data_IF_521801494800
#
_entry.id   IF_521801494800
#
_cell.length_a   1.000
_cell.length_b   1.000
_cell.length_c   1.000
_cell.angle_alpha   90.00
_cell.angle_beta   90.00
_cell.angle_gamma   90.00
#
_symmetry.space_group_name_H-M   'P 1'
#
loop_
_entity.id
_entity.type
_entity.pdbx_description
1 polymer ?
#
# COMPACT_ATOMS: atom_id res chain seq x y z
N UNK A 1 -31.57 -66.50 -2.12
CA UNK A 1 -31.54 -65.12 -2.74
C UNK A 1 -30.62 -64.63 -3.03
N UNK A 2 -29.80 -64.46 -4.36
CA UNK A 2 -28.67 -63.91 -4.79
C UNK A 2 -28.99 -62.21 -4.87
N UNK A 3 -28.23 -61.56 -4.77
CA UNK A 3 -28.43 -60.33 -4.90
C UNK A 3 -28.42 -59.72 -6.71
N UNK A 4 -29.46 -59.19 -7.18
CA UNK A 4 -29.56 -58.84 -8.12
C UNK A 4 -28.51 -57.37 -8.13
N UNK A 5 -27.36 -57.63 -8.79
CA UNK A 5 -26.52 -56.31 -8.96
C UNK A 5 -26.82 -55.82 -10.39
N UNK A 6 -28.13 -54.80 -10.35
CA UNK A 6 -28.35 -53.78 -11.36
C UNK A 6 -27.35 -53.04 -11.97
N UNK A 7 -26.80 -53.62 -13.07
CA UNK A 7 -25.76 -52.82 -14.25
C UNK A 7 -26.64 -51.47 -13.89
N UNK A 8 -25.64 -50.29 -13.69
CA UNK A 8 -26.18 -49.36 -14.03
C UNK A 8 -26.18 -48.52 -16.11
N UNK A 9 -27.57 -48.03 -16.04
CA UNK A 9 -27.94 -47.80 -17.58
C UNK A 9 -26.58 -46.67 -18.19
N UNK A 10 -26.02 -46.95 -19.19
CA UNK A 10 -24.81 -45.97 -19.82
C UNK A 10 -25.09 -44.39 -19.23
N UNK A 11 -26.51 -43.84 -19.28
CA UNK A 11 -26.89 -42.58 -19.00
C UNK A 11 -26.43 -42.06 -17.48
N UNK A 12 -26.77 -43.60 -16.75
CA UNK A 12 -26.99 -43.34 -15.21
C UNK A 12 -25.08 -43.26 -15.01
N UNK A 13 -24.43 -43.77 -15.76
CA UNK A 13 -23.12 -43.70 -15.25
C UNK A 13 -22.11 -42.23 -15.84
N UNK A 14 -22.34 -41.84 -17.03
CA UNK A 14 -22.41 -40.74 -16.84
C UNK A 14 -22.69 -39.40 -16.49
N UNK A 15 -23.89 -39.20 -15.90
CA UNK A 15 -24.72 -38.23 -14.54
C UNK A 15 -23.93 -38.60 -13.34
N UNK A 16 -23.48 -40.21 -13.24
CA UNK A 16 -22.36 -40.25 -11.63
C UNK A 16 -20.89 -39.58 -12.12
N UNK A 17 -20.19 -39.82 -13.15
CA UNK A 17 -19.18 -39.29 -13.06
C UNK A 17 -19.50 -37.74 -13.31
N UNK A 18 -20.15 -37.41 -14.10
CA UNK A 18 -20.60 -35.79 -13.76
C UNK A 18 -20.37 -35.47 -12.54
N UNK A 19 -21.58 -35.91 -11.91
CA UNK A 19 -21.57 -35.48 -10.45
C UNK A 19 -20.36 -35.46 -9.43
N UNK A 20 -19.40 -36.14 -9.79
CA UNK A 20 -18.15 -36.60 -9.12
C UNK A 20 -17.33 -35.13 -9.37
N UNK A 21 -17.26 -35.16 -10.93
CA UNK A 21 -16.57 -33.97 -11.15
C UNK A 21 -16.75 -33.29 -10.51
N UNK A 22 -17.84 -32.46 -10.67
CA UNK A 22 -18.83 -31.29 -10.45
C UNK A 22 -18.31 -31.22 -8.52
N UNK A 23 -18.16 -32.06 -7.87
CA UNK A 23 -18.40 -32.42 -6.31
C UNK A 23 -16.62 -32.51 -6.10
N UNK A 24 -15.66 -32.54 -6.80
CA UNK A 24 -14.40 -32.44 -7.04
C UNK A 24 -13.76 -31.01 -7.32
N UNK A 25 -14.38 -30.35 -8.12
CA UNK A 25 -14.37 -29.26 -8.58
C UNK A 25 -15.02 -27.91 -7.39
N UNK A 26 -16.08 -28.41 -6.79
CA UNK A 26 -16.28 -27.47 -5.48
C UNK A 26 -15.77 -27.81 -4.54
N UNK A 27 -15.07 -29.01 -4.09
CA UNK A 27 -13.82 -29.44 -3.04
C UNK A 27 -12.77 -28.67 -3.46
N UNK A 28 -12.40 -28.56 -4.62
CA UNK A 28 -11.05 -27.86 -4.94
C UNK A 28 -11.25 -26.47 -4.58
N UNK A 29 -12.54 -25.91 -4.78
CA UNK A 29 -12.63 -24.30 -4.52
C UNK A 29 -12.50 -23.95 -3.36
N UNK A 30 -13.23 -24.88 -2.61
CA UNK A 30 -13.30 -24.42 -1.40
C UNK A 30 -12.05 -24.76 -0.77
N UNK A 31 -11.05 -26.06 -0.90
CA UNK A 31 -9.92 -25.72 -0.17
C UNK A 31 -8.91 -24.72 -1.11
N UNK A 32 -8.69 -24.57 -1.86
CA UNK A 32 -8.53 -23.09 -2.78
C UNK A 32 -9.04 -21.64 -1.46
N UNK A 33 -10.47 -21.53 -1.11
CA UNK A 33 -10.76 -20.85 -0.98
C UNK A 33 -10.27 -20.41 0.98
N UNK A 34 -10.24 -21.82 1.05
CA UNK A 34 -9.46 -22.29 2.66
C UNK A 34 -7.68 -21.61 2.91
N UNK A 35 -7.46 -21.87 1.98
CA UNK A 35 -6.13 -21.55 2.08
C UNK A 35 -5.78 -19.84 1.95
N UNK A 36 -6.55 -19.25 0.65
CA UNK A 36 -6.32 -18.16 1.49
C UNK A 36 -6.93 -17.40 2.54
N UNK A 37 -7.96 -18.11 3.27
CA UNK A 37 -8.71 -17.28 4.19
C UNK A 37 -7.37 -17.56 5.50
N UNK A 38 -6.78 -18.82 5.35
CA UNK A 38 -5.83 -19.01 6.17
C UNK A 38 -4.33 -17.94 6.21
N UNK A 39 -4.34 -18.14 4.80
CA UNK A 39 -2.81 -16.88 4.42
C UNK A 39 -3.08 -16.01 5.02
N UNK A 40 -4.36 -15.05 4.68
CA UNK A 40 -4.71 -13.90 5.39
C UNK A 40 -4.89 -13.60 6.43
N UNK A 41 -5.26 -14.76 7.63
CA UNK A 41 -5.36 -14.55 9.07
C UNK A 41 -3.58 -14.71 9.40
N UNK A 42 -3.12 -15.51 8.69
CA UNK A 42 -1.58 -15.48 9.30
C UNK A 42 -0.95 -14.25 9.04
N UNK A 43 -1.15 -13.36 7.98
CA UNK A 43 -0.64 -12.45 7.79
C UNK A 43 -1.10 -11.52 8.61
N UNK A 44 -2.00 -10.95 8.89
CA UNK A 44 -2.82 -10.00 9.35
C UNK A 44 -2.58 -10.24 11.08
N UNK A 45 -2.11 -11.49 12.00
CA UNK A 45 -1.54 -11.81 13.01
C UNK A 45 -0.02 -11.32 13.35
N UNK A 46 0.44 -11.36 11.85
CA UNK A 46 1.89 -10.82 11.98
C UNK A 46 1.92 -9.78 11.68
N UNK A 47 1.11 -8.76 11.32
CA UNK A 47 1.36 -7.80 11.52
C UNK A 47 0.76 -7.02 12.71
N UNK A 48 -0.06 -7.27 13.21
CA UNK A 48 -0.62 -6.89 14.61
C UNK A 48 0.71 -7.48 15.46
N UNK A 49 0.94 -8.55 15.66
CA UNK A 49 2.28 -8.59 16.25
C UNK A 49 3.38 -7.28 16.31
N UNK A 50 3.54 -7.43 15.00
CA UNK A 50 4.86 -6.00 14.82
C UNK A 50 4.63 -4.95 15.21
N UNK A 51 2.90 -4.37 15.19
CA UNK A 51 2.64 -3.04 14.92
C UNK A 51 2.06 -3.02 16.72
N UNK A 52 2.34 -3.94 17.66
CA UNK A 52 2.04 -4.45 19.13
C UNK A 52 3.57 -4.00 19.58
N UNK A 53 4.42 -4.41 18.92
CA UNK A 53 6.17 -4.17 19.26
C UNK A 53 6.79 -2.39 18.67
N UNK A 54 5.83 -2.40 17.45
CA UNK A 54 6.53 -0.90 16.72
C UNK A 54 5.63 0.09 18.12
N UNK A 55 4.56 -0.10 18.70
CA UNK A 55 4.07 0.55 19.56
C UNK A 55 4.81 0.87 21.46
N UNK A 56 5.56 -0.16 21.50
CA UNK A 56 6.40 -0.54 22.56
C UNK A 56 7.20 -1.68 22.83
N UNK A 57 8.40 -0.85 22.28
CA UNK A 57 9.56 -1.96 21.47
C UNK A 57 10.32 -2.05 22.80
N UNK A 58 10.02 -3.39 22.85
CA UNK A 58 11.05 -4.04 24.08
C UNK A 58 11.90 -5.25 22.99
N UNK A 59 13.43 -4.83 23.50
CA UNK A 59 14.16 -5.83 22.79
C UNK A 59 14.19 -6.80 22.60
N UNK A 60 14.04 -7.48 23.83
CA UNK A 60 13.95 -9.13 24.46
C UNK A 60 12.75 -9.56 24.00
N UNK A 61 11.86 -9.22 23.30
CA UNK A 61 9.91 -9.54 22.72
C UNK A 61 10.15 -8.91 21.25
N UNK A 62 11.73 -8.51 20.34
CA UNK A 62 11.50 -8.71 19.21
C UNK A 62 11.18 -9.26 18.40
N UNK A 63 9.87 -9.65 17.76
CA UNK A 63 10.10 -10.47 16.43
C UNK A 63 11.18 -10.83 15.62
N UNK A 64 11.54 -12.14 15.04
CA UNK A 64 12.37 -11.66 13.99
C UNK A 64 12.44 -11.95 12.98
N UNK A 65 11.58 -11.39 12.39
CA UNK A 65 11.32 -10.38 11.34
C UNK A 65 11.80 -8.59 11.24
N UNK A 66 11.62 -8.20 12.64
CA UNK A 66 12.45 -7.15 13.07
C UNK A 66 13.96 -6.85 12.74
N UNK A 67 14.24 -8.16 12.36
CA UNK A 67 15.72 -7.81 11.99
C UNK A 67 16.05 -7.98 10.21
N UNK A 68 14.77 -8.13 9.95
CA UNK A 68 15.51 -8.18 8.12
C UNK A 68 15.36 -6.97 8.14
N UNK A 69 16.74 -7.17 6.99
CA UNK A 69 17.42 -6.11 6.26
C UNK A 69 16.71 -4.97 5.20
N UNK A 70 15.66 -5.98 4.56
CA UNK A 70 14.57 -5.30 3.56
C UNK A 70 13.43 -4.20 4.30
N UNK A 71 13.56 -4.01 6.38
CA UNK A 71 12.73 -3.58 7.10
C UNK A 71 13.20 -2.31 6.99
N UNK A 72 12.20 -1.17 5.81
CA UNK A 72 12.71 0.27 5.70
C UNK A 72 12.00 0.60 7.06
N UNK A 73 10.57 0.94 7.74
CA UNK A 73 10.05 1.41 8.53
C UNK A 73 8.38 1.18 8.72
N UNK A 74 7.47 1.68 9.50
CA UNK A 74 6.66 1.98 9.86
C UNK A 74 5.65 2.40 9.36
N UNK A 75 4.41 2.64 8.38
CA UNK A 75 3.84 3.66 7.92
C UNK A 75 2.23 3.30 8.43
N UNK A 76 1.61 4.40 9.13
CA UNK A 76 0.67 4.53 9.70
C UNK A 76 -0.61 5.64 9.55
N UNK A 77 -1.42 5.69 9.15
CA UNK A 77 -2.69 6.83 8.99
C UNK A 77 -3.76 6.89 10.21
N UNK A 78 -3.19 8.14 10.77
CA UNK A 78 -4.45 8.10 12.13
C UNK A 78 -5.92 8.06 11.78
N UNK A 79 -6.30 6.87 12.58
CA UNK A 79 -7.93 7.17 12.31
C UNK A 79 -8.09 6.01 11.43
N UNK A 80 -7.17 5.23 10.84
CA UNK A 80 -7.80 4.40 9.29
C UNK A 80 -6.77 3.26 10.21
N UNK A 81 -7.37 1.80 9.40
CA UNK A 81 -6.50 0.73 9.34
C UNK A 81 -5.21 0.51 8.85
N UNK A 82 -5.20 1.28 7.89
CA UNK A 82 -3.39 1.50 7.35
C UNK A 82 -2.47 1.37 8.37
N UNK A 83 -1.89 0.32 8.96
CA UNK A 83 -0.61 0.63 10.14
C UNK A 83 0.14 -0.79 9.41
N UNK A 84 1.18 -0.56 8.57
CA UNK A 84 1.65 -1.44 7.65
C UNK A 84 3.37 -1.54 7.99
N UNK A 85 4.65 -2.68 8.03
CA UNK A 85 5.72 -2.70 7.57
C UNK A 85 6.09 -1.93 6.30
N UNK A 86 6.91 -0.95 6.62
CA UNK A 86 7.62 -0.66 4.54
C UNK A 86 8.47 -1.40 4.64
N UNK A 87 9.02 -2.30 3.60
CA UNK A 87 9.32 -3.38 2.76
C UNK A 87 10.41 -2.49 1.57
N UNK A 88 11.76 -2.97 1.43
CA UNK A 88 12.22 -2.37 0.27
C UNK A 88 13.44 -3.36 -0.19
N UNK A 89 13.43 -4.06 -1.34
CA UNK A 89 14.70 -5.09 -2.04
C UNK A 89 15.34 -4.91 -2.65
N UNK A 90 16.78 -4.01 -2.57
CA UNK A 90 17.73 -3.62 -3.30
C UNK A 90 17.64 -4.73 -4.70
N UNK A 91 17.61 -3.77 -5.74
CA UNK A 91 17.87 -5.13 -7.01
C UNK A 91 16.42 -5.62 -7.61
N UNK A 92 15.45 -5.41 -6.82
CA UNK A 92 13.73 -6.23 -7.20
C UNK A 92 13.13 -5.69 -6.27
N UNK A 93 12.93 -4.21 -7.27
CA UNK A 93 11.87 -3.00 -6.82
C UNK A 93 10.23 -3.58 -6.61
N UNK A 94 9.87 -4.86 -6.94
CA UNK A 94 8.69 -5.05 -7.47
C UNK A 94 8.36 -6.89 -6.14
N UNK A 95 9.82 -7.17 -5.43
CA UNK A 95 9.85 -8.17 -4.51
C UNK A 95 8.92 -8.35 -3.78
N UNK A 96 8.51 -7.46 -3.29
CA UNK A 96 7.50 -7.44 -1.90
C UNK A 96 5.60 -7.19 -2.40
N UNK A 97 5.73 -6.96 -3.77
CA UNK A 97 4.28 -7.05 -4.17
C UNK A 97 3.64 -8.68 -4.02
N UNK A 98 4.35 -9.23 -3.89
CA UNK A 98 3.81 -11.11 -3.71
C UNK A 98 4.41 -11.53 -2.89
N UNK A 99 4.89 -10.73 -1.44
CA UNK A 99 5.87 -11.25 -0.55
C UNK A 99 5.08 -10.86 0.99
N UNK A 100 5.28 -11.93 2.12
CA UNK A 100 5.47 -11.28 3.51
C UNK A 100 6.79 -10.80 3.62
N UNK A 101 6.79 -9.88 5.08
CA UNK A 101 7.95 -9.19 5.35
C UNK A 101 8.96 -10.43 5.66
N UNK A 102 8.67 -11.69 5.89
CA UNK A 102 9.44 -12.96 5.93
C UNK A 102 10.24 -13.17 4.10
N UNK A 103 9.79 -12.74 3.82
CA UNK A 103 10.05 -12.90 2.24
C UNK A 103 9.27 -13.91 1.64
N UNK A 104 8.35 -14.90 2.32
CA UNK A 104 7.10 -15.92 1.81
C UNK A 104 6.16 -15.01 1.11
N UNK A 105 5.79 -16.22 -0.06
CA UNK A 105 4.98 -16.03 -1.09
C UNK A 105 3.26 -15.33 -0.11
N UNK A 106 3.20 -14.53 -0.51
CA UNK A 106 1.80 -13.69 -0.22
C UNK A 106 0.90 -12.96 -1.50
N UNK A 107 -0.64 -13.40 -1.27
CA UNK A 107 -1.51 -12.69 -2.14
C UNK A 107 -1.52 -11.62 -1.75
N UNK A 108 -1.59 -10.78 -0.41
CA UNK A 108 -1.34 -9.90 -0.19
C UNK A 108 -0.69 -9.30 -0.37
N UNK A 109 1.00 -9.52 -0.21
CA UNK A 109 1.79 -8.40 -0.29
C UNK A 109 2.38 -7.83 1.09
N UNK A 110 3.27 -7.12 0.83
CA UNK A 110 3.78 -6.21 1.84
C UNK A 110 3.73 -4.91 0.94
N UNK A 111 3.14 -3.61 1.94
CA UNK A 111 3.43 -2.48 1.27
C UNK A 111 5.35 -2.00 1.35
N UNK A 112 5.68 -1.32 -0.11
CA UNK A 112 6.92 -1.67 -0.16
C UNK A 112 7.25 -0.07 -0.63
N UNK A 113 8.66 0.35 -0.53
CA UNK A 113 9.49 1.45 -1.05
C UNK A 113 9.73 1.37 -2.13
N UNK A 114 9.55 2.51 -3.24
CA UNK A 114 9.95 2.70 -4.82
C UNK A 114 11.50 2.30 -4.65
N UNK A 115 12.28 1.44 -5.51
CA UNK A 115 13.75 1.35 -5.48
C UNK A 115 14.63 1.80 -5.40
N UNK A 116 13.90 3.54 -6.22
CA UNK A 116 14.74 4.76 -6.79
C UNK A 116 14.47 5.68 -5.29
N UNK A 117 13.56 5.53 -4.78
CA UNK A 117 13.98 6.59 -2.95
C UNK A 117 14.41 5.64 -2.20
N UNK A 118 15.02 6.52 -1.25
CA UNK A 118 15.39 6.47 0.03
C UNK A 118 14.44 7.38 0.98
N UNK A 119 14.14 6.96 2.12
CA UNK A 119 13.73 7.57 3.37
C UNK A 119 13.81 8.88 3.23
N UNK A 120 14.80 9.22 2.67
CA UNK A 120 15.36 10.82 2.66
C UNK A 120 15.17 11.44 1.69
N UNK A 121 14.55 10.95 0.55
CA UNK A 121 14.07 11.17 -1.10
C UNK A 121 13.41 12.56 -0.85
N UNK A 122 13.41 13.35 -1.74
CA UNK A 122 12.16 14.64 -2.22
C UNK A 122 10.65 14.06 -1.77
N UNK A 123 10.92 12.56 -2.61
CA UNK A 123 9.25 12.41 -2.84
C UNK A 123 9.50 10.58 -2.37
N UNK A 124 9.19 10.05 -1.22
CA UNK A 124 8.90 8.72 -1.08
C UNK A 124 7.95 8.50 -1.89
N UNK A 125 8.04 7.15 -2.53
CA UNK A 125 6.99 6.54 -3.03
C UNK A 125 6.62 5.51 -2.74
N UNK A 126 5.38 5.10 -1.89
CA UNK A 126 4.98 3.78 -1.30
C UNK A 126 4.34 2.90 -1.78
N UNK A 127 4.10 1.95 -2.56
CA UNK A 127 3.43 0.87 -3.44
C UNK A 127 2.23 -0.22 -2.13
N UNK A 128 1.34 -0.39 -2.64
CA UNK A 128 0.30 -1.30 -1.64
C UNK A 128 -1.14 -1.85 -2.75
N UNK A 129 -1.26 -2.98 -2.35
CA UNK A 129 -2.72 -3.57 -3.11
C UNK A 129 -3.24 -3.17 -2.47
N UNK A 130 -4.31 -2.96 -3.62
CA UNK A 130 -5.88 -2.07 -3.18
C UNK A 130 -6.43 -4.12 -3.22
N UNK A 131 -6.70 -4.14 -2.44
CA UNK A 131 -7.15 -5.61 -1.36
C UNK A 131 -9.16 -5.19 -1.22
N UNK A 132 -10.04 -6.04 -1.77
CA UNK A 132 -11.41 -5.96 -1.36
C UNK A 132 -11.25 -6.02 0.16
N UNK A 133 -12.65 -5.32 0.61
CA UNK A 133 -12.66 -5.41 2.16
C UNK A 133 -11.88 -4.42 2.55
N UNK A 134 -11.27 -3.19 2.20
CA UNK A 134 -10.38 -2.42 2.59
C UNK A 134 -9.26 -2.56 3.23
N UNK A 135 -8.53 -3.97 3.18
CA UNK A 135 -7.11 -4.56 3.31
C UNK A 135 -5.94 -3.64 2.35
N UNK A 136 -4.96 -3.85 3.01
CA UNK A 136 -3.87 -2.89 2.40
C UNK A 136 -3.94 -1.54 2.18
N UNK A 137 -4.02 -1.14 0.85
CA UNK A 137 -4.09 0.23 0.54
C UNK A 137 -5.27 -0.01 -0.53
N UNK A 138 -6.11 -0.43 -0.08
CA UNK A 138 -7.44 -0.87 -0.63
C UNK A 138 -8.32 0.33 0.14
N UNK A 139 -8.05 0.63 1.30
CA UNK A 139 -8.60 1.82 2.37
C UNK A 139 -8.57 3.35 1.63
N UNK A 140 -7.39 3.38 0.88
CA UNK A 140 -6.96 4.67 0.42
C UNK A 140 -7.77 5.09 -0.42
N UNK A 141 -8.99 4.15 -1.11
CA UNK A 141 -9.90 4.76 -1.87
C UNK A 141 -10.86 5.49 -1.11
N UNK A 142 -11.08 5.40 0.17
CA UNK A 142 -12.11 6.63 1.18
C UNK A 142 -11.59 7.74 0.38
N UNK A 143 -10.28 8.06 0.59
CA UNK A 143 -9.82 9.38 0.40
C UNK A 143 -10.55 9.91 -0.71
N UNK A 144 -11.14 9.25 -2.29
CA UNK A 144 -12.08 10.05 -3.26
C UNK A 144 -12.85 10.74 -2.42
N UNK A 145 -13.20 10.56 -1.06
CA UNK A 145 -14.35 11.24 -0.47
C UNK A 145 -13.69 12.74 0.55
N UNK A 146 -13.94 13.75 -0.16
CA UNK A 146 -12.87 15.00 0.99
C UNK A 146 -13.23 14.61 2.67
N UNK A 147 -14.65 14.11 2.97
CA UNK A 147 -15.11 14.01 3.98
C UNK A 147 -14.37 13.09 4.89
N UNK A 148 -14.08 12.06 4.33
CA UNK A 148 -12.85 11.06 4.80
C UNK A 148 -11.30 11.52 4.80
N UNK A 149 -11.04 12.38 4.08
CA UNK A 149 -10.05 13.11 3.87
C UNK A 149 -10.00 14.37 5.65
N UNK A 150 -10.76 14.96 5.33
CA UNK A 150 -11.05 15.51 6.68
C UNK A 150 -10.91 14.85 8.26
N UNK A 151 -11.43 13.53 8.50
CA UNK A 151 -11.26 13.17 9.14
C UNK A 151 -9.75 12.36 9.31
N UNK A 152 -8.72 12.05 8.45
CA UNK A 152 -7.81 11.20 8.04
C UNK A 152 -6.36 12.54 7.48
N UNK A 153 -6.64 13.46 8.13
CA UNK A 153 -5.17 14.21 7.48
C UNK A 153 -3.53 13.67 7.46
N UNK A 154 -3.78 13.07 8.58
CA UNK A 154 -2.14 12.75 9.56
C UNK A 154 -1.94 11.68 8.90
N UNK A 155 -0.84 11.61 8.46
CA UNK A 155 0.27 9.99 7.84
C UNK A 155 1.53 10.07 8.90
N UNK A 156 1.73 8.92 9.45
CA UNK A 156 2.81 8.82 10.19
C UNK A 156 3.79 7.65 9.70
N UNK A 157 5.33 8.18 9.32
CA UNK A 157 5.88 7.24 8.38
C UNK A 157 7.41 6.73 9.53
N UNK A 158 7.21 5.97 10.06
CA UNK A 158 8.68 5.94 11.00
C UNK A 158 10.09 5.09 10.60
N UNK A 159 10.99 5.93 10.72
CA UNK A 159 12.08 5.01 10.12
C UNK A 159 13.44 5.24 11.46
N UNK A 160 13.80 4.25 11.45
CA UNK A 160 14.48 4.11 12.67
C UNK A 160 13.79 4.30 14.12
N UNK A 161 14.48 5.18 14.78
CA UNK A 161 13.78 5.98 15.54
C UNK A 161 13.11 7.31 15.45
N UNK A 162 13.14 7.71 14.65
CA UNK A 162 12.75 8.72 13.66
C UNK A 162 11.58 8.87 13.42
N UNK A 163 9.98 9.68 13.90
CA UNK A 163 8.71 9.58 13.95
C UNK A 163 8.06 10.52 12.63
N UNK A 164 8.00 10.74 11.97
CA UNK A 164 7.44 11.56 10.83
C UNK A 164 6.80 12.09 10.77
N UNK A 165 5.64 12.96 10.59
CA UNK A 165 4.62 13.37 10.72
C UNK A 165 4.96 14.15 9.38
N UNK A 166 3.40 13.62 8.49
CA UNK A 166 3.05 14.36 7.09
C UNK A 166 1.75 14.92 7.66
N UNK A 167 1.30 15.50 6.34
CA UNK A 167 -0.54 15.93 6.17
C UNK A 167 -0.57 15.67 4.96
N UNK A 168 -1.48 15.08 4.54
CA UNK A 168 -2.22 15.19 3.21
C UNK A 168 -2.72 16.51 2.53
N UNK A 169 -2.12 15.99 1.60
CA UNK A 169 -1.34 17.78 0.66
C UNK A 169 -2.86 17.48 -0.70
N UNK A 170 -2.68 16.32 -1.46
CA UNK A 170 -3.61 15.76 -2.82
C UNK A 170 -3.95 14.58 -2.65
N UNK A 171 -4.86 14.21 -3.16
CA UNK A 171 -5.28 12.97 -3.89
C UNK A 171 -5.71 13.11 -5.63
N UNK A 172 -5.38 12.54 -5.81
CA UNK A 172 -4.95 12.23 -7.57
C UNK A 172 -5.53 10.85 -8.26
N UNK A 173 -6.35 11.06 -9.28
CA UNK A 173 -6.59 9.67 -9.85
C UNK A 173 -5.95 10.06 -11.09
N UNK A 174 -4.63 9.15 -11.20
CA UNK A 174 -3.60 8.51 -11.89
C UNK A 174 -3.59 7.30 -12.96
N UNK A 175 -2.65 7.67 -13.56
CA UNK A 175 -2.13 5.60 -14.18
C UNK A 175 -0.64 5.65 -14.34
N UNK A 176 0.10 4.54 -14.71
CA UNK A 176 1.00 4.33 -14.36
C UNK A 176 2.16 4.93 -15.05
N UNK A 177 1.79 5.99 -15.80
CA UNK A 177 2.62 7.24 -16.51
C UNK A 177 2.83 8.41 -16.53
N UNK A 178 2.21 8.70 -15.14
CA UNK A 178 1.63 9.54 -14.47
C UNK A 178 3.05 10.15 -13.90
N UNK A 179 3.36 11.42 -14.18
CA UNK A 179 4.90 12.18 -13.40
C UNK A 179 5.74 11.82 -12.64
N UNK A 180 4.33 12.15 -11.60
CA UNK A 180 4.77 11.75 -10.26
C UNK A 180 5.91 10.34 -10.12
N UNK A 181 5.88 9.68 -10.58
CA UNK A 181 6.43 8.30 -10.54
C UNK A 181 8.19 8.51 -11.13
N UNK A 182 8.51 10.09 -11.52
CA UNK A 182 9.39 10.61 -12.22
C UNK A 182 10.43 10.96 -11.21
N UNK A 183 9.74 11.60 -10.03
CA UNK A 183 10.35 12.30 -9.06
C UNK A 183 10.65 11.58 -8.23
N UNK A 184 11.38 10.83 -7.73
CA UNK A 184 12.05 10.29 -6.60
C UNK A 184 13.24 12.20 -5.81
N UNK A 185 13.78 12.14 -6.18
CA UNK A 185 14.92 13.48 -6.01
C UNK A 185 14.77 14.40 -7.13
N UNK A 186 14.89 15.47 -6.67
CA UNK A 186 14.66 16.81 -7.48
C UNK A 186 16.16 17.16 -7.23
N UNK A 187 16.97 17.81 -8.53
CA UNK A 187 18.32 18.19 -8.53
C UNK A 187 17.94 19.60 -8.39
N UNK A 188 16.94 20.44 -8.95
CA UNK A 188 16.85 21.89 -9.07
C UNK A 188 15.20 22.10 -8.94
N UNK A 189 15.45 23.62 -8.63
CA UNK A 189 14.24 24.37 -8.37
C UNK A 189 13.16 24.50 -9.43
N UNK A 190 13.39 24.32 -10.56
CA UNK A 190 12.34 23.84 -11.88
C UNK A 190 11.63 22.79 -11.36
N UNK A 191 12.47 21.27 -11.72
CA UNK A 191 12.01 20.50 -11.45
C UNK A 191 10.86 20.33 -10.18
N UNK A 192 11.38 21.00 -8.60
CA UNK A 192 10.90 20.28 -7.39
C UNK A 192 9.43 21.49 -7.75
N UNK A 193 9.44 23.07 -8.76
CA UNK A 193 8.43 23.83 -8.45
C UNK A 193 7.21 22.86 -9.48
N UNK A 194 7.93 22.10 -10.30
CA UNK A 194 6.88 21.29 -11.39
C UNK A 194 6.55 19.92 -10.83
N UNK A 195 7.04 19.61 -9.98
CA UNK A 195 6.51 18.37 -9.00
C UNK A 195 5.62 19.06 -8.24
N UNK A 196 5.69 19.89 -7.08
CA UNK A 196 4.69 20.81 -6.28
C UNK A 196 3.33 21.34 -7.40
N UNK A 197 3.80 21.93 -8.51
CA UNK A 197 2.62 22.76 -9.39
C UNK A 197 1.65 21.37 -9.65
N UNK A 198 2.18 20.28 -10.12
CA UNK A 198 1.63 18.77 -10.46
C UNK A 198 1.04 18.50 -9.92
N UNK A 199 1.09 17.91 -8.74
CA UNK A 199 0.40 17.39 -7.62
C UNK A 199 -0.80 18.21 -6.85
N UNK A 200 -0.50 19.71 -6.77
CA UNK A 200 -1.86 20.36 -6.35
C UNK A 200 -2.42 20.45 -7.50
N UNK A 201 -2.02 20.69 -9.01
CA UNK A 201 -3.21 21.04 -9.99
C UNK A 201 -3.84 19.67 -10.10
N UNK A 202 -3.70 18.64 -9.95
CA UNK A 202 -4.46 17.40 -10.36
C UNK A 202 -5.13 16.60 -9.20
N UNK A 203 -4.98 17.51 -7.58
CA UNK A 203 -5.85 16.80 -6.71
C UNK A 203 -7.19 16.71 -6.84
N UNK A 204 -8.08 15.91 -6.60
CA UNK A 204 -9.71 15.98 -6.69
C UNK A 204 -10.62 17.03 -6.38
N UNK A 205 -9.82 17.60 -4.66
CA UNK A 205 -10.40 18.31 -4.13
C UNK A 205 -9.16 19.26 -3.58
N UNK A 206 -9.69 20.60 -3.26
CA UNK A 206 -8.74 21.52 -2.19
C UNK A 206 -8.37 20.82 -0.89
N UNK A 207 -7.42 20.83 -0.65
CA UNK A 207 -7.09 19.96 0.99
C UNK A 207 -6.27 21.34 1.51
N UNK A 208 -6.74 21.36 2.93
CA UNK A 208 -6.21 22.58 3.81
C UNK A 208 -4.88 22.75 3.69
N UNK A 209 -3.88 21.52 3.58
CA UNK A 209 -2.38 21.75 4.22
C UNK A 209 -1.91 22.14 2.47
N UNK A 210 -2.47 21.55 1.16
CA UNK A 210 -2.01 21.70 -0.21
C UNK A 210 -2.51 23.17 -0.62
N UNK A 211 -3.12 24.06 0.08
CA UNK A 211 -3.58 25.11 -0.07
C UNK A 211 -2.19 26.31 0.50
N UNK A 212 -2.31 25.60 2.13
CA UNK A 212 -0.86 26.25 2.37
C UNK A 212 0.17 26.47 2.00
N UNK A 213 1.20 25.33 0.85
CA UNK A 213 1.87 25.08 0.38
C UNK A 213 1.87 25.81 -0.84
N UNK A 214 0.32 26.06 -1.32
CA UNK A 214 0.78 26.71 -2.67
C UNK A 214 0.35 28.22 -2.38
N UNK A 215 -0.02 28.83 -1.24
CA UNK A 215 0.56 30.06 -0.45
C UNK A 215 1.59 30.56 -0.30
N UNK A 216 2.55 29.81 0.49
CA UNK A 216 3.80 29.81 0.41
C UNK A 216 4.87 30.03 -0.50
N UNK A 217 4.22 28.98 -1.84
CA UNK A 217 5.21 28.93 -2.99
C UNK A 217 4.87 30.32 -3.83
N UNK A 218 3.95 30.83 -3.42
CA UNK A 218 3.79 32.03 -4.18
C UNK A 218 4.57 33.47 -3.34
N UNK A 219 4.46 33.10 -1.96
CA UNK A 219 5.22 34.38 -0.90
C UNK A 219 6.53 33.77 -0.68
N UNK A 220 7.12 32.88 -1.06
CA UNK A 220 8.68 32.83 -0.52
C UNK A 220 9.38 32.54 -2.18
N UNK A 221 10.65 33.00 -1.88
CA UNK A 221 11.83 32.95 -3.01
C UNK A 221 12.07 31.74 -3.01
N UNK A 222 12.32 31.25 -4.65
CA UNK A 222 12.64 29.81 -4.94
C UNK A 222 13.85 29.08 -3.51
N UNK A 223 14.56 30.27 -3.44
CA UNK A 223 15.65 29.20 -2.36
C UNK A 223 15.01 29.00 -1.32
N UNK A 224 14.01 30.02 -0.85
CA UNK A 224 13.39 29.87 0.46
C UNK A 224 12.19 28.55 0.33
N UNK A 225 11.93 28.36 -0.55
CA UNK A 225 10.92 27.33 -1.17
C UNK A 225 11.67 25.79 -1.17
N UNK A 226 12.60 25.79 -2.16
CA UNK A 226 13.06 24.92 -2.34
C UNK A 226 13.42 23.54 -1.52
N UNK A 227 13.00 22.66 -1.72
CA UNK A 227 13.38 21.20 -0.79
C UNK A 227 12.74 22.01 0.37
N UNK A 228 12.33 22.91 0.55
CA UNK A 228 11.46 22.87 2.01
C UNK A 228 10.72 21.59 2.63
N UNK A 229 10.18 20.64 1.80
CA UNK A 229 8.78 19.93 2.07
C UNK A 229 9.26 18.81 1.83
N UNK A 230 9.39 17.04 2.94
CA UNK A 230 9.76 15.81 2.03
C UNK A 230 8.24 16.09 1.57
N UNK A 231 7.92 14.81 0.27
CA UNK A 231 6.68 14.21 0.13
C UNK A 231 6.72 12.55 0.44
N UNK A 232 5.54 11.95 0.65
CA UNK A 232 5.01 10.33 0.87
C UNK A 232 3.98 10.37 0.00
N UNK A 233 4.39 9.61 -0.95
CA UNK A 233 3.00 9.44 -2.06
C UNK A 233 2.72 7.88 -1.96
N UNK A 234 2.01 7.77 -1.20
CA UNK A 234 1.26 6.14 -1.44
C UNK A 234 0.14 5.27 -3.04
N UNK A 235 0.68 4.85 -3.25
CA UNK A 235 -0.15 4.58 -4.55
C UNK A 235 -0.91 3.36 -4.34
N UNK A 236 -1.38 3.13 -4.77
CA UNK A 236 -2.50 1.87 -5.11
C UNK A 236 -3.28 1.83 -6.29
N UNK A 237 -3.78 0.34 -6.90
CA UNK A 237 -4.56 0.21 -7.94
C UNK A 237 -5.77 0.45 -7.71
N UNK A 238 -6.47 0.95 -8.98
CA UNK A 238 -7.81 1.54 -9.07
C UNK A 238 -8.56 0.33 -10.22
N UNK A 239 -8.11 -0.52 -9.64
CA UNK A 239 -8.21 -2.15 -10.40
C UNK A 239 -9.80 -1.70 -11.60
N UNK A 240 -10.63 -1.92 -11.23
CA UNK A 240 -12.24 -1.90 -11.51
C UNK A 240 -12.08 -0.58 -12.51
N UNK A 241 -11.24 0.51 -12.59
CA UNK A 241 -11.36 1.66 -13.69
C UNK A 241 -10.48 1.09 -15.09
N UNK A 242 -9.62 0.05 -14.66
CA UNK A 242 -8.51 0.30 -15.63
C UNK A 242 -7.36 -0.76 -15.06
N UNK A 243 -6.55 -1.61 -15.77
CA UNK A 243 -5.14 -1.82 -15.27
C UNK A 243 -4.06 -0.90 -15.07
N UNK A 244 -4.01 -0.24 -15.52
CA UNK A 244 -2.43 1.04 -15.30
C UNK A 244 -3.60 1.97 -14.77
N UNK A 245 -4.82 2.24 -13.81
CA UNK A 245 -5.51 3.30 -13.35
C UNK A 245 -4.93 3.25 -11.71
N UNK A 246 -4.19 4.13 -11.36
CA UNK A 246 -4.17 3.93 -9.89
C UNK A 246 -4.61 5.39 -9.06
N UNK A 247 -4.77 5.44 -7.66
CA UNK A 247 -4.95 6.13 -6.88
C UNK A 247 -3.47 6.74 -6.05
N UNK A 248 -3.48 7.81 -5.82
CA UNK A 248 -2.31 8.75 -5.31
C UNK A 248 -3.15 9.39 -4.17
N UNK A 249 -2.54 9.15 -2.46
CA UNK A 249 -2.55 10.22 -1.82
C UNK A 249 -1.18 10.83 -1.19
N UNK A 250 -1.24 11.68 -1.48
CA UNK A 250 0.17 12.43 -1.32
C UNK A 250 0.09 13.85 -0.06
N UNK A 251 1.02 13.34 0.91
CA UNK A 251 1.58 13.54 2.19
C UNK A 251 2.58 14.72 2.17
N UNK A 252 2.54 15.74 2.87
CA UNK A 252 4.12 16.24 2.94
C UNK A 252 4.13 16.77 4.29
N UNK A 253 5.75 16.92 4.71
CA UNK A 253 6.17 17.51 5.83
C UNK A 253 7.39 18.69 5.43
N UNK A 254 7.24 19.61 6.32
CA UNK A 254 8.52 20.51 6.33
C UNK A 254 9.23 19.27 6.35
N UNK A 255 10.67 19.43 6.22
CA UNK A 255 11.98 18.90 6.42
C UNK A 255 12.72 19.99 7.60
N UNK A 256 13.07 19.43 8.36
CA UNK A 256 13.96 20.17 9.93
C UNK A 256 15.30 20.38 9.17
N UNK A 257 15.14 21.96 9.03
CA UNK A 257 16.25 22.76 8.91
C UNK A 257 17.60 22.00 10.17
N UNK A 258 18.56 21.65 9.63
CA UNK A 258 19.69 21.01 10.03
C UNK A 258 20.86 22.21 10.32
#
# INVERSE_FOLDING_TARGET
>A
MKPQNKKLNRRQRIRRTMFLFFLLLLMAGVYVMHRYYQEEKCQEEQFHKLEEWENNPIPSLAPENVNNPDWIGWLKIKGSSISYPIMQKEGDGEYYLHRDVDGNYSFYGTPFLDERCTPDSDNCIIYGHNINGRKMFGELHAYESEEYYKKHQEVYFRVGEEKRKYRVVSVIHADTSFPVYSFADVGNWEEYREYVGMIMSNSLYHTERGEQIKKKRKEETAEQFFQKYQFLTLSTCRSWVGRNARLLVVAAREKIAH
#
